data_IF_568466070204
#
_entry.id   IF_568466070204
#
_cell.length_a   1.000
_cell.length_b   1.000
_cell.length_c   1.000
_cell.angle_alpha   90.00
_cell.angle_beta   90.00
_cell.angle_gamma   90.00
#
_symmetry.space_group_name_H-M   'P 1'
#
loop_
_entity.id
_entity.type
_entity.pdbx_description
1 polymer ?
#
# COMPACT_ATOMS: atom_id res chain seq x y z
N UNK A 1 0.14 -15.08 -3.19
CA UNK A 1 -0.12 -16.62 -2.76
C UNK A 1 -1.53 -16.91 -3.05
N UNK A 2 -2.29 -15.68 -2.43
CA UNK A 2 -4.32 -15.99 -2.43
C UNK A 2 -4.56 -16.61 -3.63
N UNK A 3 -4.09 -15.41 -4.52
CA UNK A 3 -4.28 -15.60 -6.34
C UNK A 3 -4.60 -17.30 -6.61
N UNK A 4 -3.70 -18.23 -6.73
CA UNK A 4 -3.71 -19.54 -6.94
C UNK A 4 -4.60 -20.11 -6.33
N UNK A 5 -4.65 -19.99 -5.04
CA UNK A 5 -5.78 -20.63 -3.72
C UNK A 5 -7.08 -20.53 -4.29
N UNK A 6 -7.72 -19.05 -4.47
CA UNK A 6 -9.05 -18.66 -4.97
C UNK A 6 -8.80 -19.22 -5.98
N UNK A 7 -7.73 -19.59 -7.26
CA UNK A 7 -8.61 -20.00 -8.22
C UNK A 7 -8.73 -21.41 -8.08
N UNK A 8 -8.16 -22.17 -7.48
CA UNK A 8 -8.26 -23.79 -7.06
C UNK A 8 -9.75 -23.72 -6.47
N UNK A 9 -9.83 -22.92 -5.18
CA UNK A 9 -11.54 -22.82 -5.06
C UNK A 9 -12.47 -23.03 -5.60
N UNK A 10 -12.28 -22.27 -6.44
CA UNK A 10 -13.27 -22.56 -8.06
C UNK A 10 -14.08 -20.63 -7.35
N UNK A 11 -13.10 -20.00 -6.59
CA UNK A 11 -13.39 -18.35 -6.86
C UNK A 11 -13.07 -17.32 -7.78
N UNK A 12 -12.29 -17.76 -8.67
CA UNK A 12 -12.37 -17.40 -9.91
C UNK A 12 -12.72 -15.94 -10.36
N UNK A 13 -13.87 -16.00 -10.82
CA UNK A 13 -14.78 -14.89 -10.77
C UNK A 13 -15.15 -13.89 -9.60
N UNK A 14 -14.66 -14.06 -8.12
CA UNK A 14 -14.30 -13.13 -7.05
C UNK A 14 -13.27 -12.52 -7.52
N UNK A 15 -12.27 -13.34 -8.29
CA UNK A 15 -10.84 -12.60 -8.13
C UNK A 15 -10.87 -11.77 -9.62
N UNK A 16 -11.52 -11.64 -10.24
CA UNK A 16 -11.58 -11.09 -11.85
C UNK A 16 -12.26 -10.08 -11.58
N UNK A 17 -12.94 -9.78 -10.41
CA UNK A 17 -13.86 -8.74 -9.98
C UNK A 17 -12.74 -7.61 -9.42
N UNK A 18 -12.99 -6.28 -9.60
CA UNK A 18 -12.49 -5.29 -8.94
C UNK A 18 -12.23 -5.44 -7.25
N UNK A 19 -12.64 -6.19 -7.18
CA UNK A 19 -12.54 -5.97 -5.44
C UNK A 19 -11.47 -7.42 -4.95
N UNK A 20 -10.47 -6.46 -5.05
CA UNK A 20 -9.10 -7.48 -4.19
C UNK A 20 -9.57 -7.01 -2.68
N UNK A 21 -10.13 -5.90 -2.09
CA UNK A 21 -9.72 -5.42 -1.16
C UNK A 21 -11.22 -6.02 0.17
N UNK A 22 -10.76 -7.31 0.46
CA UNK A 22 -11.27 -8.10 1.40
C UNK A 22 -11.43 -9.42 1.14
N UNK A 23 -10.62 -10.19 -0.36
CA UNK A 23 -10.72 -11.62 -1.18
C UNK A 23 -9.89 -12.22 0.29
N UNK A 24 -9.04 -11.66 1.09
CA UNK A 24 -8.05 -12.05 1.93
C UNK A 24 -9.08 -13.60 3.07
N UNK A 25 -10.62 -12.66 3.09
CA UNK A 25 -11.14 -13.00 4.37
C UNK A 25 -11.91 -13.66 4.00
N UNK A 26 -12.35 -13.62 2.92
CA UNK A 26 -13.13 -14.89 1.96
C UNK A 26 -12.58 -15.98 1.33
N UNK A 27 -11.37 -16.13 1.18
CA UNK A 27 -10.40 -17.14 0.38
C UNK A 27 -9.82 -18.00 1.69
N UNK A 28 -8.83 -17.31 2.09
CA UNK A 28 -8.49 -18.29 3.92
C UNK A 28 -8.84 -19.13 4.22
N UNK A 29 -10.05 -18.51 4.81
CA UNK A 29 -11.30 -19.58 5.92
C UNK A 29 -11.63 -20.63 5.09
N UNK A 30 -11.79 -20.39 3.70
CA UNK A 30 -12.36 -21.65 2.89
C UNK A 30 -11.07 -22.95 2.50
N UNK A 31 -9.77 -22.22 2.61
CA UNK A 31 -8.61 -22.62 2.46
C UNK A 31 -8.47 -23.48 3.69
N UNK A 32 -8.60 -22.53 4.43
CA UNK A 32 -8.57 -23.88 6.37
C UNK A 32 -9.46 -24.51 6.74
N UNK A 33 -11.08 -24.54 5.94
CA UNK A 33 -11.55 -25.27 6.37
C UNK A 33 -11.24 -27.17 5.30
N UNK A 34 -10.52 -26.84 4.27
CA UNK A 34 -9.91 -28.16 3.85
C UNK A 34 -8.96 -28.72 4.03
N UNK A 35 -8.10 -27.85 5.10
CA UNK A 35 -7.18 -28.46 6.03
C UNK A 35 -7.48 -29.14 7.06
N UNK A 36 -6.93 -30.31 7.57
CA UNK A 36 -7.08 -31.38 8.65
C UNK A 36 -6.44 -30.17 10.12
N UNK A 37 -7.42 -30.15 10.90
CA UNK A 37 -6.91 -28.94 12.36
C UNK A 37 -7.14 -27.81 11.44
N UNK A 38 -7.87 -27.09 10.67
CA UNK A 38 -7.92 -26.10 9.59
C UNK A 38 -7.74 -24.79 10.88
N UNK A 39 -8.62 -25.08 11.60
CA UNK A 39 -8.94 -24.13 12.87
C UNK A 39 -7.86 -23.54 13.80
N UNK A 40 -6.67 -24.50 13.88
CA UNK A 40 -5.53 -24.23 14.48
C UNK A 40 -4.38 -23.06 13.77
N UNK A 41 -4.51 -23.96 12.24
CA UNK A 41 -3.88 -22.86 10.99
C UNK A 41 -4.32 -21.73 10.89
N UNK A 42 -5.65 -22.14 10.81
CA UNK A 42 -6.33 -20.25 10.50
C UNK A 42 -6.34 -19.53 11.98
N UNK A 43 -6.47 -19.88 12.69
CA UNK A 43 -6.18 -18.86 14.36
C UNK A 43 -4.98 -18.30 14.45
N UNK A 44 -4.16 -19.37 13.76
CA UNK A 44 -2.35 -18.82 14.15
C UNK A 44 -2.30 -18.31 13.30
N UNK A 45 -2.48 -18.00 11.87
CA UNK A 45 -2.24 -17.40 10.49
C UNK A 45 -2.81 -15.91 10.82
N UNK A 46 -4.30 -15.59 11.70
CA UNK A 46 -4.80 -14.68 11.59
C UNK A 46 -3.95 -13.82 12.73
N UNK A 47 -3.61 -14.18 13.52
CA UNK A 47 -2.59 -13.65 14.98
C UNK A 47 -1.40 -13.41 14.43
N UNK A 48 -0.94 -13.90 13.37
CA UNK A 48 0.55 -13.50 12.81
C UNK A 48 0.14 -12.33 11.79
N UNK A 49 -0.88 -12.60 11.33
CA UNK A 49 -1.64 -11.16 9.83
C UNK A 49 -1.27 -10.20 10.84
N UNK A 50 -2.24 -10.07 12.12
CA UNK A 50 -2.76 -9.10 12.83
C UNK A 50 -1.31 -7.93 13.73
N UNK A 51 -0.07 -9.40 13.83
CA UNK A 51 0.87 -8.50 14.36
C UNK A 51 1.58 -8.11 12.61
N UNK A 52 1.84 -8.26 11.50
CA UNK A 52 2.43 -8.04 10.20
C UNK A 52 1.58 -6.75 9.78
N UNK A 53 0.34 -6.77 9.87
CA UNK A 53 -0.40 -5.43 10.54
C UNK A 53 0.03 -4.22 11.12
N UNK A 54 0.01 -4.60 12.46
CA UNK A 54 0.61 -3.76 13.25
C UNK A 54 1.75 -3.38 13.60
N UNK A 55 2.89 -3.91 12.81
CA UNK A 55 4.09 -3.15 12.86
C UNK A 55 3.78 -2.47 11.68
N UNK A 56 3.47 -2.84 10.12
CA UNK A 56 3.23 -2.02 8.97
C UNK A 56 2.32 -0.56 9.54
N UNK A 57 1.15 -0.50 10.38
CA UNK A 57 0.97 0.89 10.55
C UNK A 57 1.63 1.53 11.56
N UNK A 58 2.37 0.83 12.35
CA UNK A 58 3.91 1.65 12.96
C UNK A 58 4.47 2.52 12.03
N UNK A 59 4.82 1.78 11.31
CA UNK A 59 5.92 2.33 10.29
C UNK A 59 5.33 3.38 9.36
N UNK A 60 3.94 3.47 9.09
CA UNK A 60 3.16 4.43 8.42
C UNK A 60 2.98 5.70 9.40
N UNK A 61 2.78 5.55 10.23
CA UNK A 61 2.49 6.21 11.44
C UNK A 61 3.85 7.30 11.66
N UNK A 62 5.00 6.47 11.83
CA UNK A 62 6.02 7.26 12.34
C UNK A 62 6.42 8.56 12.17
N UNK A 63 6.57 8.79 10.35
CA UNK A 63 6.96 9.76 10.38
C UNK A 63 6.25 11.38 10.21
N UNK A 64 4.70 11.10 10.67
CA UNK A 64 3.81 12.32 10.77
C UNK A 64 4.45 12.72 12.50
N UNK A 65 4.58 11.67 13.29
CA UNK A 65 4.73 11.65 14.35
C UNK A 65 6.02 12.08 14.92
N UNK A 66 7.44 12.13 13.87
CA UNK A 66 8.42 12.75 13.27
C UNK A 66 8.39 14.11 12.89
N UNK A 67 7.66 14.14 12.27
CA UNK A 67 7.28 15.61 11.52
C UNK A 67 6.39 16.80 12.80
N UNK A 68 5.86 16.08 13.51
CA UNK A 68 5.25 17.23 14.64
C UNK A 68 5.78 17.10 15.83
N UNK A 69 7.14 16.14 15.91
CA UNK A 69 7.98 16.28 16.72
C UNK A 69 8.98 17.62 16.22
N UNK A 70 9.57 17.67 15.34
CA UNK A 70 10.64 18.49 14.90
C UNK A 70 9.98 19.43 14.69
N UNK A 71 8.84 19.65 14.02
CA UNK A 71 8.71 20.77 13.31
C UNK A 71 7.60 21.84 14.06
N UNK A 72 6.66 20.82 14.96
CA UNK A 72 5.95 21.74 16.23
C UNK A 72 6.10 21.51 17.56
N UNK A 73 7.30 21.36 17.89
CA UNK A 73 7.61 20.42 18.96
C UNK A 73 6.95 19.75 20.61
N UNK A 74 5.79 19.32 19.54
CA UNK A 74 5.39 18.07 20.25
C UNK A 74 6.13 17.52 21.06
N UNK A 75 5.43 16.46 21.87
CA UNK A 75 6.33 15.42 22.43
C UNK A 75 5.51 14.29 22.03
N UNK A 76 6.58 13.01 21.85
CA UNK A 76 6.39 11.76 21.01
C UNK A 76 5.15 10.97 21.82
N UNK A 77 4.60 10.97 22.63
CA UNK A 77 3.44 9.98 23.06
C UNK A 77 2.11 11.19 23.00
N UNK A 78 2.59 12.54 22.84
CA UNK A 78 1.04 12.96 22.27
C UNK A 78 1.05 13.31 21.06
N UNK A 79 2.05 13.50 19.94
CA UNK A 79 1.88 13.34 18.49
C UNK A 79 1.36 11.91 17.92
N UNK A 80 1.91 10.39 18.77
CA UNK A 80 1.12 9.23 18.19
C UNK A 80 -0.60 9.27 18.50
N UNK A 81 -0.48 9.78 19.95
CA UNK A 81 -1.59 9.62 20.33
C UNK A 81 -3.23 10.54 19.88
N UNK A 82 -2.61 11.80 19.24
CA UNK A 82 -3.60 12.72 18.66
C UNK A 82 -3.37 12.33 17.24
N UNK A 83 -2.26 11.69 16.68
CA UNK A 83 -2.52 11.21 15.09
C UNK A 83 -3.33 9.96 15.14
N UNK A 84 -2.77 9.16 16.20
CA UNK A 84 -3.98 7.71 16.32
C UNK A 84 -5.30 8.08 16.28
N UNK A 85 -5.69 8.57 17.23
CA UNK A 85 -7.43 9.11 17.15
C UNK A 85 -7.39 9.67 16.10
N UNK A 86 -6.83 10.96 15.64
CA UNK A 86 -7.70 11.28 14.25
C UNK A 86 -7.75 10.08 13.00
N UNK A 87 -6.52 9.34 13.06
CA UNK A 87 -6.97 8.32 11.97
C UNK A 87 -7.55 7.22 12.33
N UNK A 88 -7.93 6.99 13.47
CA UNK A 88 -9.09 6.29 13.99
C UNK A 88 -10.53 6.53 13.94
N UNK A 89 -11.07 8.06 13.92
CA UNK A 89 -11.59 8.81 13.34
C UNK A 89 -12.10 9.28 11.95
N UNK A 90 -10.97 9.17 11.05
CA UNK A 90 -11.35 9.56 9.77
C UNK A 90 -11.36 7.45 9.33
N UNK A 91 -10.75 6.36 9.90
CA UNK A 91 -11.58 4.88 9.36
C UNK A 91 -13.02 5.09 9.40
N UNK A 92 -13.47 5.47 10.42
CA UNK A 92 -15.06 5.49 10.83
C UNK A 92 -16.10 5.64 9.41
N UNK A 93 -16.21 6.85 8.82
CA UNK A 93 -16.88 6.52 7.55
C UNK A 93 -16.49 5.33 6.55
N UNK A 94 -15.09 5.01 6.31
CA UNK A 94 -14.85 3.74 5.49
C UNK A 94 -15.42 2.43 5.45
N UNK A 95 -15.61 2.44 6.82
CA UNK A 95 -16.13 1.70 7.67
C UNK A 95 -18.24 1.42 7.64
N UNK A 96 -18.42 2.29 7.58
CA UNK A 96 -19.71 2.94 7.68
C UNK A 96 -20.65 2.94 5.99
N UNK A 97 -19.27 3.39 5.28
CA UNK A 97 -19.92 2.67 4.05
C UNK A 97 -20.11 1.62 3.52
N UNK A 98 -19.24 0.60 4.02
CA UNK A 98 -19.33 -0.66 3.62
C UNK A 98 -20.37 -1.32 4.33
N UNK A 99 -20.96 -1.15 5.72
CA UNK A 99 -22.00 -1.06 6.49
C UNK A 99 -23.56 -0.90 6.03
N UNK A 100 -23.68 0.36 5.54
CA UNK A 100 -24.61 0.99 4.65
C UNK A 100 -25.17 0.91 3.60
N UNK A 101 -24.31 0.07 3.27
CA UNK A 101 -24.58 -0.23 1.51
C UNK A 101 -24.93 -1.77 1.31
N UNK A 102 -25.06 -2.57 2.76
CA UNK A 102 -25.76 -3.81 2.34
C UNK A 102 -25.00 -4.61 3.29
N UNK A 103 -24.13 -4.19 3.79
CA UNK A 103 -22.95 -5.32 4.27
C UNK A 103 -21.77 -5.49 3.87
N UNK A 104 -20.38 -5.87 4.45
CA UNK A 104 -18.91 -5.89 4.25
C UNK A 104 -18.59 -6.15 2.69
N UNK A 105 -19.51 -7.04 2.44
CA UNK A 105 -19.62 -7.71 0.63
C UNK A 105 -20.22 -6.78 -0.38
N UNK A 106 -20.76 -5.75 0.09
CA UNK A 106 -21.33 -4.33 -0.84
C UNK A 106 -20.66 -3.50 -0.77
N UNK A 107 -19.48 -2.99 -1.57
CA UNK A 107 -18.93 -1.66 -1.75
C UNK A 107 -18.51 -1.38 -0.67
N UNK A 108 -16.80 -1.75 -0.39
CA UNK A 108 -15.79 -0.65 -0.04
C UNK A 108 -15.26 0.00 -1.34
N UNK A 109 -16.89 0.75 -2.01
CA UNK A 109 -16.11 1.31 -3.04
C UNK A 109 -15.50 2.44 -2.61
N UNK A 110 -15.59 3.29 -1.35
CA UNK A 110 -15.02 4.75 -0.66
C UNK A 110 -13.68 4.40 -0.53
N UNK A 111 -13.23 3.12 0.16
CA UNK A 111 -11.57 2.89 0.17
C UNK A 111 -11.13 2.24 -1.02
N UNK A 112 -11.77 1.57 -2.12
CA UNK A 112 -11.21 1.62 -3.08
C UNK A 112 -10.56 2.55 -3.79
N UNK A 113 -12.10 3.64 -4.15
CA UNK A 113 -11.41 4.97 -4.75
C UNK A 113 -10.05 6.11 -3.77
N UNK A 114 -10.14 5.72 -2.47
CA UNK A 114 -9.03 6.10 -2.10
C UNK A 114 -7.56 5.65 -2.35
N UNK A 115 -7.89 3.89 -2.25
CA UNK A 115 -6.81 3.28 -2.80
C UNK A 115 -5.78 3.50 -3.74
N UNK A 116 -7.06 4.20 -5.17
CA UNK A 116 -6.53 4.56 -6.49
C UNK A 116 -6.06 6.07 -6.58
N UNK A 117 -6.50 6.17 -5.88
CA UNK A 117 -6.30 8.38 -5.72
C UNK A 117 -4.64 7.94 -4.71
N UNK A 118 -4.22 7.37 -3.74
CA UNK A 118 -3.44 7.47 -2.68
C UNK A 118 -2.67 6.65 -3.14
N UNK A 119 -3.27 4.89 -2.82
CA UNK A 119 -2.39 4.23 -3.27
C UNK A 119 -1.42 4.29 -4.71
N UNK A 120 -2.73 4.12 -5.40
CA UNK A 120 -1.93 4.06 -6.86
C UNK A 120 -1.42 5.07 -7.84
N UNK A 121 -1.89 6.43 -7.30
CA UNK A 121 -1.19 7.35 -8.27
C UNK A 121 -1.03 8.19 -7.18
N UNK A 122 -1.05 8.73 -6.10
CA UNK A 122 0.10 9.92 -5.23
C UNK A 122 1.20 8.66 -4.68
N UNK A 123 1.34 7.61 -4.21
CA UNK A 123 2.34 7.27 -3.94
C UNK A 123 3.34 7.06 -4.86
N UNK A 124 3.22 6.63 -6.25
CA UNK A 124 4.17 6.75 -7.13
C UNK A 124 4.74 8.20 -7.94
N UNK A 125 3.77 8.63 -8.04
CA UNK A 125 4.31 10.26 -7.94
C UNK A 125 5.05 11.10 -6.85
N UNK A 126 4.71 10.47 -5.63
CA UNK A 126 6.06 11.10 -4.80
C UNK A 126 7.11 10.17 -4.68
N UNK A 127 7.36 8.63 -5.17
CA UNK A 127 8.54 8.24 -5.72
C UNK A 127 9.09 8.71 -6.81
N UNK A 128 8.52 9.17 -7.86
CA UNK A 128 8.99 10.01 -8.73
C UNK A 128 9.78 11.14 -8.60
N UNK A 129 9.12 12.05 -7.60
CA UNK A 129 9.24 13.15 -7.35
C UNK A 129 10.86 12.94 -6.33
N UNK A 130 10.78 12.05 -5.30
CA UNK A 130 11.57 11.72 -4.48
C UNK A 130 13.05 11.17 -5.33
N UNK A 131 12.96 10.55 -6.37
CA UNK A 131 13.96 9.88 -7.05
C UNK A 131 14.90 10.59 -7.97
N UNK A 132 13.81 11.88 -8.41
CA UNK A 132 14.64 13.09 -9.30
C UNK A 132 15.08 14.12 -8.52
N UNK A 133 14.96 14.51 -7.17
CA UNK A 133 15.23 15.08 -6.18
C UNK A 133 16.37 14.48 -6.04
N UNK A 134 17.06 12.94 -5.33
CA UNK A 134 18.10 12.51 -5.31
C UNK A 134 19.00 12.34 -6.99
N UNK A 135 18.53 11.56 -7.27
CA UNK A 135 19.16 11.65 -8.73
C UNK A 135 20.04 12.83 -9.86
N UNK A 136 19.07 13.75 -9.63
CA UNK A 136 19.34 15.14 -10.18
C UNK A 136 19.93 16.31 -9.61
N UNK A 137 19.18 16.48 -8.48
CA UNK A 137 19.30 17.56 -7.67
C UNK A 137 20.20 17.53 -7.11
N UNK A 138 20.19 16.61 -5.55
CA UNK A 138 21.64 16.21 -4.49
C UNK A 138 22.79 15.87 -5.37
N UNK A 139 22.61 14.99 -6.45
CA UNK A 139 23.74 14.08 -7.19
C UNK A 139 24.42 13.50 -6.37
N UNK A 140 25.73 14.48 -5.96
CA UNK A 140 27.22 13.89 -5.65
C UNK A 140 26.53 13.59 -3.79
N UNK A 141 26.23 14.72 -3.59
CA UNK A 141 25.28 15.07 -1.97
C UNK A 141 24.49 13.93 -1.76
N UNK A 142 23.72 13.54 -2.32
CA UNK A 142 22.84 12.16 -2.54
C UNK A 142 23.61 11.31 -2.20
N UNK A 143 24.35 10.95 -3.09
CA UNK A 143 25.47 9.54 -3.06
C UNK A 143 26.24 9.51 -1.64
N UNK A 144 26.94 10.85 -0.79
CA UNK A 144 27.22 10.77 0.18
C UNK A 144 26.80 10.56 1.33
N UNK A 145 25.39 11.33 1.40
CA UNK A 145 24.63 11.13 2.38
C UNK A 145 24.34 9.34 2.76
N UNK A 146 23.80 8.84 0.99
CA UNK A 146 23.59 7.23 1.45
C UNK A 146 24.47 6.10 1.91
N UNK A 147 25.68 6.92 1.76
CA UNK A 147 26.70 5.95 2.23
C UNK A 147 27.44 6.82 3.40
N UNK A 148 26.47 7.44 4.27
CA UNK A 148 26.87 8.21 5.52
C UNK A 148 26.43 7.21 6.41
N UNK A 149 27.42 6.43 7.34
CA UNK A 149 27.03 5.97 8.19
C UNK A 149 26.74 4.06 8.16
N UNK A 150 27.00 3.90 6.84
CA UNK A 150 26.07 2.51 6.16
C UNK A 150 27.38 1.48 6.79
N UNK A 151 27.87 0.25 7.05
CA UNK A 151 28.34 -0.82 7.23
C UNK A 151 28.98 -1.33 6.67
N UNK A 152 28.09 -1.29 4.87
CA UNK A 152 28.53 -1.52 3.90
C UNK A 152 28.11 -0.36 2.39
N UNK A 153 29.69 0.24 1.90
CA UNK A 153 29.17 1.44 1.10
C UNK A 153 28.60 0.85 -0.45
N UNK A 154 27.72 1.40 -0.94
CA UNK A 154 27.14 0.68 -2.10
C UNK A 154 27.93 1.93 -3.32
N UNK A 155 28.77 1.11 -4.10
CA UNK A 155 29.20 1.57 -5.24
C UNK A 155 28.52 2.86 -5.84
N UNK A 156 29.33 3.41 -7.16
CA UNK A 156 28.57 4.59 -7.38
C UNK A 156 27.96 4.39 -8.91
N UNK A 157 28.02 2.89 -9.47
CA UNK A 157 27.05 1.92 -10.37
C UNK A 157 25.39 2.42 -9.89
N UNK A 158 25.30 2.62 -9.16
CA UNK A 158 23.93 2.46 -8.20
C UNK A 158 23.44 4.53 -8.94
N UNK A 159 24.39 4.94 -9.16
CA UNK A 159 23.94 6.61 -9.54
C UNK A 159 23.14 6.49 -10.93
N UNK A 160 24.27 6.01 -12.09
CA UNK A 160 23.01 5.58 -13.05
C UNK A 160 21.74 5.55 -13.22
N UNK A 161 21.63 4.45 -12.03
CA UNK A 161 20.03 3.68 -11.97
C UNK A 161 19.29 4.74 -11.60
N UNK A 162 19.88 5.41 -10.45
CA UNK A 162 18.84 6.09 -10.00
C UNK A 162 18.32 7.29 -10.78
N UNK A 163 19.44 7.41 -11.73
CA UNK A 163 19.30 8.87 -12.24
C UNK A 163 18.20 8.71 -13.88
N UNK A 164 18.38 7.24 -14.52
CA UNK A 164 17.94 7.07 -15.54
C UNK A 164 17.00 5.72 -15.49
N UNK A 165 16.86 4.85 -14.72
CA UNK A 165 16.53 3.33 -14.65
C UNK A 165 15.25 3.60 -13.84
N UNK A 166 15.56 3.84 -12.57
CA UNK A 166 14.26 3.85 -11.67
C UNK A 166 13.30 4.94 -12.11
N UNK A 167 13.64 6.20 -12.32
CA UNK A 167 12.95 7.06 -12.92
C UNK A 167 11.83 6.75 -14.18
N UNK A 168 12.44 6.21 -15.28
CA UNK A 168 11.69 5.57 -16.59
C UNK A 168 10.57 4.62 -16.44
N UNK A 169 11.32 3.40 -15.43
CA UNK A 169 10.43 2.47 -14.53
C UNK A 169 9.30 2.95 -13.83
N UNK A 170 9.12 4.15 -12.74
CA UNK A 170 8.42 5.07 -12.46
C UNK A 170 7.18 5.27 -13.31
N UNK A 171 7.50 6.09 -14.11
CA UNK A 171 7.41 7.13 -15.03
C UNK A 171 6.29 5.69 -15.99
N UNK A 172 7.04 4.64 -16.27
CA UNK A 172 5.89 3.55 -17.27
C UNK A 172 4.95 3.25 -16.05
N UNK A 173 5.00 2.95 -14.63
CA UNK A 173 4.09 1.90 -14.17
C UNK A 173 3.00 2.98 -13.89
N UNK A 174 3.65 4.31 -13.83
CA UNK A 174 1.77 5.90 -13.39
C UNK A 174 1.08 5.73 -14.24
N UNK A 175 1.76 5.31 -15.88
CA UNK A 175 1.70 6.06 -16.84
C UNK A 175 0.38 4.43 -17.14
N UNK A 176 1.06 3.79 -17.18
CA UNK A 176 0.09 2.06 -17.06
C UNK A 176 -0.77 2.45 -16.23
N UNK A 177 -0.71 2.87 -14.81
CA UNK A 177 -2.17 2.71 -13.91
C UNK A 177 -2.79 4.15 -14.56
N UNK A 178 -2.48 5.48 -14.96
CA UNK A 178 -2.96 6.15 -15.54
C UNK A 178 -3.99 6.06 -16.83
N UNK A 179 -3.72 5.23 -17.62
CA UNK A 179 -4.39 4.51 -18.71
C UNK A 179 -5.37 3.54 -17.67
N UNK A 180 -5.23 2.97 -16.98
CA UNK A 180 -6.20 1.80 -16.44
C UNK A 180 -6.96 2.76 -15.52
N UNK A 181 -6.97 3.68 -14.75
CA UNK A 181 -8.02 4.93 -14.21
C UNK A 181 -8.78 5.50 -14.74
N UNK A 182 -8.28 5.51 -16.35
CA UNK A 182 -8.91 6.87 -17.30
C UNK A 182 -9.90 6.18 -18.31
N UNK A 183 -9.61 4.42 -18.11
CA UNK A 183 -10.84 3.61 -19.40
C UNK A 183 -11.32 3.12 -18.14
N UNK A 184 -11.01 3.15 -16.72
CA UNK A 184 -12.91 2.86 -15.72
C UNK A 184 -13.03 4.50 -15.97
N UNK A 185 -13.01 5.12 -15.88
CA UNK A 185 -14.22 6.34 -15.93
C UNK A 185 -14.69 6.08 -17.26
N UNK A 186 -14.41 5.70 -17.78
CA UNK A 186 -15.05 5.73 -19.24
C UNK A 186 -14.96 6.29 -20.23
N UNK A 187 -13.33 7.31 -20.02
CA UNK A 187 -13.08 8.09 -21.39
C UNK A 187 -12.01 7.74 -22.27
N UNK A 188 -11.50 6.29 -22.39
CA UNK A 188 -10.94 5.59 -23.39
C UNK A 188 -11.37 4.72 -23.11
N UNK A 189 -11.01 3.79 -24.65
CA UNK A 189 -11.56 2.62 -24.86
C UNK A 189 -10.66 1.40 -24.19
N UNK A 190 -11.07 0.21 -22.84
CA UNK A 190 -9.99 -0.90 -22.82
C UNK A 190 -8.96 -1.52 -23.82
N UNK A 191 -8.10 -1.28 -23.56
CA UNK A 191 -7.09 -0.93 -24.44
C UNK A 191 -6.26 -2.67 -24.66
N UNK A 192 -6.23 -3.01 -23.03
CA UNK A 192 -6.11 -4.25 -22.68
C UNK A 192 -6.78 -5.45 -21.64
N UNK A 193 -7.03 -6.22 -22.49
CA UNK A 193 -7.91 -7.53 -21.76
C UNK A 193 -6.58 -8.09 -20.77
#
# INVERSE_FOLDING_TARGET
AIFPAAFALGLGPMVSGKESIGLTFCVLPKVFEQMPIGWFFGGLFFILLAFGALSSAISIQEPSIAWLKDEVGWSRKKGALITGIILWLMGIPFILNGFLAGGLGKKLALLGKMDIVIGQLALPAFGFLSIIAVGWFMGKKGYEEINKGARHKIGRWIMPWLRWVVPIFISLLFFLTLIRVLQDLGKIPRILR
#
